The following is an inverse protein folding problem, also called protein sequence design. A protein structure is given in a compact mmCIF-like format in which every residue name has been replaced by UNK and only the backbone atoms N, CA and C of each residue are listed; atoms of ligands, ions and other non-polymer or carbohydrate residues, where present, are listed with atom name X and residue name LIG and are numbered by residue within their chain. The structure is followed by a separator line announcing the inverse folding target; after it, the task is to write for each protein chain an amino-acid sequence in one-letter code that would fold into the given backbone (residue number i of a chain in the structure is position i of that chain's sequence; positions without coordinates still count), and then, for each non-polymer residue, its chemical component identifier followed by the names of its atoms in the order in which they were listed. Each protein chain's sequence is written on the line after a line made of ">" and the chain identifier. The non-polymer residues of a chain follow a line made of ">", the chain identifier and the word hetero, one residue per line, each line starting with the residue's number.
data_IF_105717385938
#
_entry.id   IF_105717385938
#
_cell.length_a   1.000
_cell.length_b   1.000
_cell.length_c   1.000
_cell.angle_alpha   90.00
_cell.angle_beta   90.00
_cell.angle_gamma   90.00
#
_symmetry.space_group_name_H-M   'P 1'
#
loop_
_entity.id
_entity.type
_entity.pdbx_description
1 polymer ?
#
# COMPACT_ATOMS: atom_id res chain seq x y z
N UNK A 1 -14.58 -33.88 48.92
CA UNK A 1 -13.52 -32.71 48.25
C UNK A 1 -13.83 -32.25 46.29
N UNK A 2 -13.61 -32.81 46.05
CA UNK A 2 -14.03 -33.04 44.49
C UNK A 2 -15.08 -32.29 44.33
N UNK A 3 -16.49 -31.73 45.00
CA UNK A 3 -17.41 -30.59 44.67
C UNK A 3 -16.74 -29.34 44.87
N UNK A 4 -16.61 -29.50 45.74
CA UNK A 4 -15.65 -27.51 46.15
C UNK A 4 -14.98 -26.95 44.97
N UNK A 5 -13.87 -28.44 44.08
CA UNK A 5 -12.98 -27.84 43.38
C UNK A 5 -13.93 -27.69 41.84
N UNK A 6 -14.91 -28.53 41.87
CA UNK A 6 -15.32 -28.29 40.34
C UNK A 6 -16.55 -26.68 40.25
N UNK A 7 -17.06 -26.43 41.85
CA UNK A 7 -17.41 -25.45 41.79
C UNK A 7 -16.86 -23.43 41.62
N UNK A 8 -15.58 -24.23 41.65
CA UNK A 8 -14.42 -22.71 41.89
C UNK A 8 -13.77 -22.76 40.27
N UNK A 9 -14.25 -24.24 39.26
CA UNK A 9 -13.41 -24.01 38.35
C UNK A 9 -14.75 -23.22 37.84
N UNK A 10 -15.90 -23.70 37.69
CA UNK A 10 -16.74 -22.73 37.36
C UNK A 10 -17.00 -21.81 37.69
N UNK A 11 -16.93 -21.33 38.36
CA UNK A 11 -16.88 -19.77 38.60
C UNK A 11 -15.54 -18.75 38.29
N UNK A 12 -14.41 -19.67 37.99
CA UNK A 12 -13.46 -19.09 37.17
C UNK A 12 -13.63 -18.95 36.18
N UNK A 13 -14.20 -19.60 34.96
CA UNK A 13 -14.72 -19.88 34.01
C UNK A 13 -16.20 -18.57 33.51
N UNK A 14 -17.13 -18.24 34.60
CA UNK A 14 -18.24 -17.44 34.77
C UNK A 14 -17.21 -16.03 34.46
N UNK A 15 -16.66 -15.61 35.63
CA UNK A 15 -15.95 -14.41 35.58
C UNK A 15 -14.53 -14.14 34.33
N UNK A 16 -14.05 -15.22 33.80
CA UNK A 16 -13.40 -15.29 32.68
C UNK A 16 -14.69 -14.16 31.24
N UNK A 17 -15.51 -15.41 31.36
CA UNK A 17 -16.58 -14.86 30.12
C UNK A 17 -17.21 -13.57 30.40
N UNK A 18 -17.18 -12.99 31.44
CA UNK A 18 -17.58 -11.66 32.12
C UNK A 18 -16.45 -10.62 31.39
N UNK A 19 -15.32 -11.20 31.95
CA UNK A 19 -14.39 -10.10 31.64
C UNK A 19 -14.02 -9.78 30.11
N UNK A 20 -14.44 -11.16 29.20
CA UNK A 20 -14.27 -11.16 27.87
C UNK A 20 -16.04 -10.12 27.37
N UNK A 21 -17.05 -10.38 28.05
CA UNK A 21 -17.97 -9.84 27.25
C UNK A 21 -17.76 -8.09 28.04
N UNK A 22 -17.20 -7.29 28.80
CA UNK A 22 -16.89 -6.13 29.44
C UNK A 22 -15.95 -5.48 28.72
N UNK A 23 -14.74 -6.56 28.26
CA UNK A 23 -13.58 -5.75 27.25
C UNK A 23 -14.36 -5.86 25.94
N UNK A 24 -15.25 -6.10 25.31
CA UNK A 24 -16.00 -5.76 24.25
C UNK A 24 -17.43 -4.82 24.17
N UNK A 25 -17.95 -4.54 25.70
CA UNK A 25 -18.82 -3.78 25.68
C UNK A 25 -18.00 -2.73 25.36
N UNK A 26 -16.71 -2.26 26.44
CA UNK A 26 -16.01 -1.31 26.45
C UNK A 26 -15.43 -0.91 24.91
N UNK A 27 -15.07 -1.47 23.88
CA UNK A 27 -15.01 -1.53 22.92
C UNK A 27 -15.95 -0.85 21.64
N UNK A 28 -16.84 -1.49 21.96
CA UNK A 28 -18.53 -0.72 21.42
C UNK A 28 -18.93 0.02 21.73
N UNK A 29 -18.62 0.59 22.92
CA UNK A 29 -18.70 2.05 23.59
C UNK A 29 -17.93 3.29 22.84
N UNK A 30 -16.71 2.93 22.65
CA UNK A 30 -15.33 3.83 22.02
C UNK A 30 -15.75 3.56 20.78
N UNK A 31 -16.40 2.57 20.06
CA UNK A 31 -16.87 3.08 18.43
C UNK A 31 -18.09 3.68 17.88
N UNK A 32 -18.96 3.90 19.13
CA UNK A 32 -20.05 4.34 19.15
C UNK A 32 -19.98 6.34 19.38
N UNK A 33 -18.66 6.44 19.97
CA UNK A 33 -18.52 7.96 20.39
C UNK A 33 -17.63 8.69 18.95
N UNK A 34 -17.02 7.74 17.92
CA UNK A 34 -16.73 8.21 16.71
C UNK A 34 -17.39 8.57 15.52
N UNK A 35 -18.65 7.94 15.99
CA UNK A 35 -19.51 7.95 14.84
C UNK A 35 -20.64 9.26 14.89
N UNK A 36 -20.66 9.93 15.85
CA UNK A 36 -21.75 11.21 16.09
C UNK A 36 -20.66 12.15 14.95
N UNK A 37 -20.41 11.97 13.80
CA UNK A 37 -20.20 12.92 12.76
C UNK A 37 -21.51 13.64 12.40
N UNK A 38 -21.96 14.62 13.01
CA UNK A 38 -22.59 15.94 12.20
C UNK A 38 -22.59 15.88 10.76
N UNK A 39 -24.35 15.49 10.84
CA UNK A 39 -25.36 15.95 9.40
C UNK A 39 -24.70 17.34 9.47
N UNK A 40 -24.12 17.44 8.36
CA UNK A 40 -23.81 18.97 7.22
C UNK A 40 -25.03 20.26 6.97
N UNK A 41 -25.30 20.61 8.27
CA UNK A 41 -26.16 22.03 7.68
C UNK A 41 -25.49 22.82 6.17
N UNK A 42 -26.50 22.62 5.52
CA UNK A 42 -26.29 23.41 4.22
C UNK A 42 -26.47 24.82 5.04
N UNK A 43 -25.48 26.13 4.62
CA UNK A 43 -25.50 27.35 4.98
C UNK A 43 -25.41 28.11 5.77
N UNK A 44 -23.71 28.27 5.82
CA UNK A 44 -23.19 30.02 6.54
C UNK A 44 -22.04 29.88 5.56
N UNK A 45 -22.35 31.25 4.77
CA UNK A 45 -21.24 32.34 3.81
C UNK A 45 -20.75 32.71 4.64
N UNK A 46 -19.29 32.58 5.13
CA UNK A 46 -18.49 33.15 6.11
C UNK A 46 -18.13 34.21 5.64
N UNK A 47 -18.62 35.30 5.60
CA UNK A 47 -18.06 36.86 6.35
C UNK A 47 -17.03 37.15 6.56
N UNK A 48 -15.93 37.59 6.06
CA UNK A 48 -14.85 37.55 6.89
C UNK A 48 -14.50 38.76 8.11
N UNK A 49 -14.56 38.47 9.22
CA UNK A 49 -14.63 39.80 10.21
C UNK A 49 -13.63 40.36 9.72
N UNK A 50 -13.45 41.40 10.41
CA UNK A 50 -13.00 42.76 9.82
C UNK A 50 -11.76 42.54 10.77
N UNK A 51 -10.03 42.37 10.93
CA UNK A 51 -8.97 42.50 11.75
C UNK A 51 -9.53 43.38 13.06
N UNK A 52 -9.72 42.52 14.31
CA UNK A 52 -9.27 44.26 15.34
C UNK A 52 -7.76 44.03 15.49
N UNK A 53 -7.03 44.85 15.20
CA UNK A 53 -5.72 44.85 15.50
C UNK A 53 -5.36 45.27 17.28
N UNK A 54 -4.90 44.58 17.93
CA UNK A 54 -4.63 45.12 19.06
C UNK A 54 -3.23 45.60 18.95
N UNK A 55 -2.92 46.85 19.19
CA UNK A 55 -1.72 47.40 19.61
C UNK A 55 -1.02 47.08 20.16
N UNK A 56 -0.10 45.82 20.26
CA UNK A 56 0.75 45.50 20.87
C UNK A 56 2.24 46.16 20.86
N UNK A 57 2.81 46.59 21.60
CA UNK A 57 4.33 47.24 21.73
C UNK A 57 5.32 46.23 21.28
N UNK A 58 5.95 46.07 20.34
CA UNK A 58 7.68 46.36 19.90
C UNK A 58 8.51 44.61 20.31
N UNK A 59 7.58 43.32 19.40
CA UNK A 59 9.12 43.03 19.78
C UNK A 59 9.62 42.32 18.44
N UNK A 60 10.57 42.45 18.14
CA UNK A 60 11.02 42.73 17.26
C UNK A 60 11.28 41.35 16.66
N UNK A 61 10.15 40.75 15.32
CA UNK A 61 10.07 39.49 14.78
C UNK A 61 11.08 39.37 13.76
N UNK A 62 12.42 38.40 14.52
CA UNK A 62 12.97 37.53 13.38
C UNK A 62 13.00 37.44 12.38
N UNK A 63 13.58 38.15 10.91
CA UNK A 63 12.67 37.93 9.47
C UNK A 63 12.43 36.55 9.35
N UNK A 64 11.54 35.94 9.04
CA UNK A 64 10.64 35.08 8.40
C UNK A 64 11.87 34.51 7.01
N UNK A 65 12.85 33.48 7.31
CA UNK A 65 13.60 33.26 6.18
C UNK A 65 12.30 33.24 4.56
N UNK A 66 13.25 33.95 3.85
CA UNK A 66 12.62 34.13 2.35
C UNK A 66 12.73 33.19 1.49
N UNK A 67 11.14 32.52 0.72
CA UNK A 67 10.58 31.41 0.59
C UNK A 67 11.54 31.34 -0.42
N UNK A 68 12.47 29.83 -0.66
CA UNK A 68 13.87 29.67 -1.61
C UNK A 68 12.68 29.55 -3.06
N UNK A 69 13.08 30.00 -3.86
CA UNK A 69 12.33 30.13 -5.64
C UNK A 69 12.49 28.28 -5.31
N UNK A 70 11.04 28.25 -6.50
CA UNK A 70 11.17 26.58 -6.81
C UNK A 70 11.76 26.26 -7.53
N UNK A 71 12.41 24.98 -7.61
CA UNK A 71 12.85 24.68 -8.91
C UNK A 71 12.04 24.34 -10.26
N UNK A 72 13.18 24.70 -10.90
CA UNK A 72 12.34 24.59 -12.47
C UNK A 72 12.14 23.55 -12.90
N UNK A 73 10.83 22.82 -12.95
CA UNK A 73 10.84 21.71 -13.77
C UNK A 73 11.18 20.90 -14.70
N UNK A 74 11.28 20.16 -15.04
CA UNK A 74 11.95 19.13 -15.99
C UNK A 74 11.34 19.76 -17.50
N UNK A 75 9.82 19.58 -17.43
CA UNK A 75 9.33 19.92 -18.78
C UNK A 75 9.73 21.31 -19.23
N UNK A 76 9.77 22.46 -18.53
CA UNK A 76 10.56 23.66 -18.27
C UNK A 76 12.06 24.00 -18.94
N UNK A 77 13.10 22.95 -18.31
CA UNK A 77 14.19 22.78 -18.75
C UNK A 77 14.37 21.98 -20.64
N UNK A 78 13.42 21.39 -20.24
CA UNK A 78 13.22 20.88 -21.81
C UNK A 78 12.77 22.07 -22.72
N UNK A 79 11.71 22.67 -22.66
CA UNK A 79 11.43 23.83 -23.55
C UNK A 79 12.49 24.73 -23.73
N UNK A 80 13.01 25.18 -22.73
CA UNK A 80 14.07 26.24 -22.54
C UNK A 80 15.13 25.85 -23.35
N UNK A 81 15.59 24.40 -23.37
CA UNK A 81 16.62 24.42 -24.42
C UNK A 81 16.35 23.80 -25.82
N UNK A 82 15.20 23.39 -25.75
CA UNK A 82 14.54 23.36 -27.06
C UNK A 82 14.56 24.83 -27.74
N UNK A 83 13.96 25.93 -27.04
CA UNK A 83 13.94 26.91 -27.68
C UNK A 83 15.57 27.87 -27.63
N UNK A 84 16.52 27.39 -27.68
CA UNK A 84 17.62 27.45 -27.46
C UNK A 84 18.05 26.83 -28.57
N UNK A 85 18.20 25.29 -28.73
CA UNK A 85 18.41 25.16 -29.87
C UNK A 85 17.73 25.73 -31.26
N UNK A 86 16.72 26.22 -31.41
CA UNK A 86 15.96 26.71 -32.28
C UNK A 86 16.72 27.93 -33.03
N UNK A 87 17.55 28.99 -32.21
CA UNK A 87 18.56 29.96 -32.21
C UNK A 87 20.08 29.46 -33.20
N UNK A 88 20.40 30.63 -33.72
CA UNK A 88 21.56 30.00 -34.58
C UNK A 88 22.55 30.03 -33.00
N UNK A 89 23.39 28.91 -33.07
CA UNK A 89 24.52 28.60 -32.02
C UNK A 89 25.66 28.67 -33.00
N UNK A 90 26.83 28.89 -32.23
CA UNK A 90 28.09 27.82 -32.51
C UNK A 90 28.28 26.48 -32.54
N UNK A 91 28.78 25.27 -33.44
CA UNK A 91 28.31 23.80 -33.67
C UNK A 91 28.53 23.15 -31.83
N UNK A 92 30.03 23.77 -31.61
CA UNK A 92 30.04 22.40 -30.14
C UNK A 92 28.81 23.25 -28.71
N UNK A 93 28.79 24.20 -28.87
CA UNK A 93 27.27 24.98 -27.79
C UNK A 93 26.00 23.95 -28.00
N UNK A 94 25.82 23.80 -29.48
CA UNK A 94 24.72 22.95 -30.30
C UNK A 94 24.70 21.83 -29.76
N UNK A 95 25.59 20.82 -30.13
CA UNK A 95 25.83 19.30 -29.16
C UNK A 95 25.84 19.48 -28.13
N UNK A 96 26.30 20.18 -27.28
CA UNK A 96 26.30 20.17 -25.94
C UNK A 96 24.91 20.38 -25.19
N UNK A 97 23.96 21.19 -25.93
CA UNK A 97 22.47 21.25 -25.83
C UNK A 97 21.99 20.22 -26.01
N UNK A 98 22.64 19.69 -27.04
CA UNK A 98 21.60 18.67 -27.94
C UNK A 98 21.64 17.20 -27.08
N UNK A 99 22.87 16.89 -25.99
CA UNK A 99 23.13 16.12 -25.19
C UNK A 99 22.39 16.34 -24.10
N UNK A 100 22.30 17.27 -23.77
CA UNK A 100 21.51 17.65 -22.43
C UNK A 100 19.82 17.68 -22.84
N UNK A 101 19.43 18.22 -23.72
CA UNK A 101 18.11 17.73 -24.27
C UNK A 101 17.92 16.17 -23.95
N UNK A 102 18.73 15.62 -24.67
CA UNK A 102 18.18 14.32 -24.69
C UNK A 102 18.49 13.16 -23.44
N UNK A 103 19.86 13.88 -22.60
CA UNK A 103 20.00 13.69 -21.30
C UNK A 103 18.24 13.68 -20.14
N UNK A 104 17.82 14.95 -20.12
CA UNK A 104 16.51 15.60 -19.79
C UNK A 104 15.05 14.89 -20.50
N UNK A 105 15.01 14.36 -21.90
CA UNK A 105 14.27 13.61 -22.35
C UNK A 105 13.87 12.03 -21.64
N UNK A 106 14.98 11.50 -21.73
CA UNK A 106 15.42 10.04 -20.81
C UNK A 106 14.52 10.20 -19.37
N UNK A 107 15.12 11.43 -18.60
CA UNK A 107 14.78 11.46 -17.44
C UNK A 107 12.94 11.56 -17.31
N UNK A 108 12.34 12.29 -18.28
CA UNK A 108 10.93 12.48 -18.31
C UNK A 108 10.13 11.62 -18.91
N UNK A 109 10.52 10.74 -19.43
CA UNK A 109 10.41 9.47 -20.11
C UNK A 109 10.12 8.42 -18.74
N UNK A 110 11.25 8.15 -17.35
CA UNK A 110 11.25 7.70 -16.67
C UNK A 110 10.38 8.04 -15.35
N UNK A 111 10.00 9.50 -15.34
CA UNK A 111 9.14 9.75 -14.53
C UNK A 111 7.68 9.93 -14.98
N UNK A 112 7.34 9.63 -16.53
CA UNK A 112 6.38 9.39 -16.74
C UNK A 112 5.85 7.93 -16.51
N UNK A 113 6.88 7.28 -16.83
CA UNK A 113 6.89 5.99 -16.90
C UNK A 113 6.46 5.32 -14.81
N UNK A 114 7.46 5.72 -14.05
CA UNK A 114 7.03 5.84 -13.10
C UNK A 114 5.79 6.37 -12.06
N UNK A 115 4.87 7.69 -12.47
CA UNK A 115 4.06 7.90 -12.65
C UNK A 115 2.65 7.06 -12.92
N UNK A 116 2.87 6.65 -14.02
CA UNK A 116 1.76 4.93 -14.58
C UNK A 116 1.78 3.86 -13.76
N UNK A 117 3.32 3.73 -13.09
CA UNK A 117 3.30 2.46 -12.29
C UNK A 117 2.71 2.82 -10.90
N UNK A 118 2.53 3.93 -10.24
CA UNK A 118 2.25 4.76 -9.17
C UNK A 118 0.61 4.60 -9.05
N UNK A 119 0.03 5.06 -10.11
CA UNK A 119 -1.48 4.74 -10.73
C UNK A 119 -1.77 3.26 -10.76
N UNK A 120 -1.15 2.68 -11.05
CA UNK A 120 -1.53 1.24 -10.87
C UNK A 120 -1.22 0.52 -9.61
N UNK A 121 -0.39 0.55 -8.90
CA UNK A 121 0.31 0.59 -7.94
C UNK A 121 -0.96 0.93 -6.51
N UNK A 122 -1.01 2.31 -6.74
CA UNK A 122 -2.27 2.51 -5.45
C UNK A 122 -3.43 2.17 -6.17
N UNK A 123 -4.24 2.22 -7.27
CA UNK A 123 -5.36 1.44 -7.59
C UNK A 123 -5.46 -0.23 -6.37
N UNK A 124 -4.35 -0.62 -6.89
CA UNK A 124 -4.62 -2.05 -6.50
C UNK A 124 -4.28 -2.74 -5.23
N UNK A 125 -2.98 -1.55 -4.87
CA UNK A 125 -2.62 -1.44 -3.04
C UNK A 125 -3.80 -2.00 -2.23
N UNK A 126 -5.32 -1.51 -2.40
CA UNK A 126 -6.09 -1.77 -1.22
C UNK A 126 -6.42 -3.48 -1.79
N UNK A 127 -6.80 -3.90 -2.95
CA UNK A 127 -7.15 -5.54 -3.51
C UNK A 127 -5.99 -6.14 -2.77
N UNK A 128 -5.06 -6.11 -3.19
CA UNK A 128 -3.90 -6.86 -2.75
C UNK A 128 -3.92 -7.23 -0.95
N UNK A 129 -3.67 -6.17 -0.84
CA UNK A 129 -3.52 -5.94 0.93
C UNK A 129 -5.07 -6.98 1.25
N UNK A 130 -5.69 -6.96 1.28
CA UNK A 130 -7.33 -7.48 1.52
C UNK A 130 -6.92 -9.05 0.96
N UNK A 131 -6.86 -9.44 -0.01
CA UNK A 131 -6.31 -10.75 -0.37
C UNK A 131 -5.14 -11.37 0.17
N UNK A 132 -3.88 -10.85 0.27
CA UNK A 132 -3.05 -11.63 1.03
C UNK A 132 -2.95 -11.26 2.28
N UNK A 133 -4.00 -10.62 3.31
CA UNK A 133 -4.71 -10.98 4.57
C UNK A 133 -5.86 -12.17 4.29
N UNK A 134 -6.35 -12.08 3.66
CA UNK A 134 -7.56 -13.41 3.52
C UNK A 134 -6.30 -14.74 3.12
N UNK A 135 -5.67 -14.87 2.86
CA UNK A 135 -4.58 -15.61 2.06
C UNK A 135 -3.60 -16.28 3.67
N UNK A 136 -2.87 -15.27 4.13
CA UNK A 136 -2.67 -15.66 5.03
C UNK A 136 -3.48 -16.02 6.12
N UNK A 137 -4.46 -15.57 6.99
CA UNK A 137 -5.81 -15.74 7.56
C UNK A 137 -5.91 -17.46 7.57
N UNK A 138 -5.91 -17.58 6.67
CA UNK A 138 -6.83 -19.51 5.81
C UNK A 138 -5.25 -20.23 5.76
N UNK A 139 -4.11 -19.84 5.71
CA UNK A 139 -3.04 -20.37 6.07
C UNK A 139 -2.60 -21.01 7.17
N UNK A 140 -2.66 -19.90 8.25
CA UNK A 140 -2.77 -19.49 9.77
C UNK A 140 -3.44 -20.32 10.31
N UNK A 141 -4.97 -20.71 9.76
CA UNK A 141 -6.20 -21.83 10.17
C UNK A 141 -5.82 -23.34 9.94
N UNK A 142 -5.21 -23.22 9.09
CA UNK A 142 -4.97 -24.71 8.28
C UNK A 142 -4.40 -25.47 8.95
N UNK A 143 -2.80 -24.27 9.03
CA UNK A 143 -2.00 -24.83 9.84
C UNK A 143 -2.03 -24.65 11.57
N UNK A 144 -3.13 -24.34 11.86
CA UNK A 144 -3.82 -24.78 13.27
C UNK A 144 -5.08 -26.05 13.61
N UNK A 145 -5.20 -26.07 12.43
CA UNK A 145 -6.11 -27.27 12.38
C UNK A 145 -5.72 -28.55 12.11
N UNK A 146 -4.16 -28.71 11.04
CA UNK A 146 -3.43 -29.53 11.58
C UNK A 146 -2.65 -30.14 12.59
N UNK A 147 -2.26 -28.60 13.37
CA UNK A 147 -1.91 -29.10 14.51
C UNK A 147 -2.90 -30.15 15.63
N UNK A 148 -3.92 -30.01 15.62
CA UNK A 148 -5.14 -30.76 16.50
C UNK A 148 -5.66 -31.69 16.04
N UNK A 149 -5.79 -31.67 14.40
CA UNK A 149 -6.16 -33.07 13.54
C UNK A 149 -5.26 -34.14 13.82
N UNK A 150 -5.43 -35.46 14.27
CA UNK A 150 -4.12 -35.97 14.34
C UNK A 150 -4.65 -37.49 13.25
N UNK A 151 -5.44 -37.01 12.38
CA UNK A 151 -5.89 -37.65 11.23
C UNK A 151 -5.38 -38.16 9.79
N UNK A 152 -4.30 -39.30 9.35
CA UNK A 152 -3.30 -39.35 8.21
C UNK A 152 -3.97 -38.89 6.77
N UNK A 153 -5.36 -38.84 6.64
CA UNK A 153 -5.81 -38.85 5.53
C UNK A 153 -6.36 -37.00 5.73
N UNK A 154 -6.29 -36.49 6.60
CA UNK A 154 -6.71 -35.29 6.64
C UNK A 154 -5.76 -34.56 6.50
N UNK A 155 -4.72 -34.74 7.17
CA UNK A 155 -3.47 -34.17 7.14
C UNK A 155 -2.77 -34.13 5.48
N UNK A 156 -3.31 -35.12 4.65
CA UNK A 156 -2.74 -35.29 2.88
C UNK A 156 -3.37 -33.63 2.17
N UNK A 157 -4.62 -33.48 2.47
CA UNK A 157 -5.53 -32.74 2.19
C UNK A 157 -5.35 -31.36 2.69
N UNK A 158 -4.90 -31.50 3.75
CA UNK A 158 -4.99 -29.84 4.08
C UNK A 158 -2.99 -28.81 3.75
N UNK A 159 -2.30 -30.70 3.44
CA UNK A 159 -1.00 -30.12 3.01
C UNK A 159 -1.51 -29.73 1.80
N UNK A 160 -2.44 -30.23 1.01
CA UNK A 160 -2.52 -29.88 -0.65
C UNK A 160 -3.34 -28.24 -0.48
N UNK A 161 -3.67 -28.20 0.45
CA UNK A 161 -4.45 -26.92 0.43
C UNK A 161 -3.54 -25.88 0.83
N UNK A 162 -2.43 -26.45 2.05
CA UNK A 162 -1.96 -25.06 2.03
C UNK A 162 -0.60 -24.98 1.19
N UNK A 163 -0.16 -25.98 0.43
CA UNK A 163 0.68 -25.43 -1.42
C UNK A 163 -0.01 -24.61 -2.10
N UNK A 164 -1.59 -24.85 -2.72
CA UNK A 164 -2.09 -23.86 -2.89
C UNK A 164 -2.46 -22.35 -2.65
N UNK A 165 -1.82 -22.08 -1.08
CA UNK A 165 -2.16 -21.18 -0.45
C UNK A 165 -0.76 -20.06 -0.43
N UNK A 166 -0.05 -21.25 -0.43
CA UNK A 166 1.44 -20.23 -0.57
C UNK A 166 1.47 -20.09 -1.78
N UNK A 167 1.31 -20.68 -3.10
CA UNK A 167 1.21 -20.34 -4.65
C UNK A 167 0.52 -19.23 -4.19
N UNK A 168 -0.84 -18.76 -4.08
CA UNK A 168 -1.42 -17.56 -3.72
C UNK A 168 -0.75 -16.41 -3.26
N UNK A 169 -0.05 -16.90 -2.28
CA UNK A 169 0.50 -15.94 -1.47
C UNK A 169 1.37 -14.83 -2.03
N UNK A 170 2.36 -16.45 -2.76
CA UNK A 170 3.43 -15.38 -3.85
C UNK A 170 2.64 -14.63 -5.00
N UNK A 171 1.81 -15.31 -5.39
CA UNK A 171 1.18 -14.31 -6.64
C UNK A 171 0.62 -13.03 -5.97
N UNK A 172 0.03 -12.91 -5.12
CA UNK A 172 -0.77 -11.96 -4.23
C UNK A 172 1.23 -10.48 -3.81
N UNK A 173 1.89 -11.24 -3.30
CA UNK A 173 3.52 -10.82 -3.17
C UNK A 173 4.16 -10.18 -3.66
N UNK A 174 4.65 -11.18 -5.11
CA UNK A 174 5.52 -10.46 -6.05
C UNK A 174 5.08 -10.70 -7.33
N UNK A 175 3.80 -9.68 -7.52
CA UNK A 175 2.68 -9.23 -8.41
C UNK A 175 3.71 -8.37 -9.59
N UNK A 176 3.87 -8.40 -10.79
CA UNK A 176 4.33 -7.27 -11.18
C UNK A 176 4.21 -5.95 -11.08
N UNK A 177 4.81 -4.98 -11.45
CA UNK A 177 4.17 -4.03 -10.79
C UNK A 177 3.66 -2.34 -12.11
N UNK A 178 3.86 -3.50 -12.92
CA UNK A 178 4.12 -2.58 -14.62
C UNK A 178 2.25 -3.29 -15.00
N UNK A 179 1.49 -4.47 -14.43
CA UNK A 179 0.62 -4.24 -15.13
C UNK A 179 -0.41 -4.57 -13.85
N UNK A 180 -2.10 -4.78 -14.28
CA UNK A 180 -3.40 -4.72 -13.78
C UNK A 180 -3.21 -5.62 -12.81
N UNK A 181 -3.70 -5.97 -11.55
CA UNK A 181 -3.92 -6.80 -10.94
C UNK A 181 -4.83 -7.77 -11.06
N UNK A 182 -5.14 -9.19 -11.70
CA UNK A 182 -6.46 -9.69 -11.80
C UNK A 182 -6.29 -10.40 -10.48
N UNK A 183 -7.43 -9.94 -9.78
CA UNK A 183 -7.88 -10.76 -8.55
C UNK A 183 -8.22 -12.03 -8.29
N UNK A 184 -7.63 -13.01 -7.13
CA UNK A 184 -8.06 -14.05 -6.58
C UNK A 184 -9.45 -14.52 -6.34
N UNK A 185 -9.86 -13.79 -5.41
CA UNK A 185 -11.48 -13.91 -4.89
C UNK A 185 -12.34 -12.99 -5.29
N UNK A 186 -12.38 -11.89 -6.03
CA UNK A 186 -13.19 -11.26 -6.37
C UNK A 186 -12.90 -10.85 -8.08
N UNK A 187 -13.99 -11.50 -9.14
CA UNK A 187 -13.79 -11.46 -10.24
C UNK A 187 -13.88 -12.70 -10.81
N UNK A 188 -14.97 -12.86 -11.31
CA UNK A 188 -15.30 -14.46 -11.61
C UNK A 188 -14.16 -15.73 -12.09
N UNK A 189 -14.20 -16.50 -12.41
CA UNK A 189 -13.46 -17.77 -12.53
C UNK A 189 -13.92 -18.01 -14.14
N UNK A 190 -13.95 -16.85 -14.62
CA UNK A 190 -13.76 -17.25 -16.10
C UNK A 190 -12.18 -17.95 -16.76
N UNK A 191 -12.20 -18.70 -18.29
CA UNK A 191 -11.42 -19.20 -18.41
C UNK A 191 -10.49 -18.08 -19.05
N UNK A 192 -10.46 -16.60 -19.27
CA UNK A 192 -9.58 -16.11 -20.01
C UNK A 192 -8.59 -15.50 -18.45
N UNK A 193 -9.45 -15.21 -17.36
CA UNK A 193 -9.03 -14.58 -16.44
C UNK A 193 -7.96 -16.07 -15.24
N UNK A 194 -8.33 -17.36 -15.53
CA UNK A 194 -7.31 -18.25 -14.83
C UNK A 194 -6.31 -18.55 -15.53
N UNK A 195 -6.42 -18.37 -17.13
CA UNK A 195 -5.34 -18.56 -18.24
C UNK A 195 -4.47 -17.36 -17.75
N UNK A 196 -4.70 -15.81 -17.51
CA UNK A 196 -3.85 -15.16 -17.59
C UNK A 196 -3.07 -14.70 -15.89
N UNK A 197 -3.77 -15.50 -14.96
CA UNK A 197 -3.35 -15.51 -13.49
C UNK A 197 -2.22 -16.83 -13.46
N UNK A 198 -2.69 -17.84 -14.34
CA UNK A 198 -1.32 -18.96 -14.72
C UNK A 198 -0.68 -18.37 -15.15
N UNK A 199 -0.24 -17.41 -16.29
CA UNK A 199 0.48 -16.75 -17.06
C UNK A 199 1.67 -16.04 -16.00
N UNK A 200 1.15 -15.37 -15.11
CA UNK A 200 1.61 -14.43 -14.30
C UNK A 200 2.39 -15.19 -13.35
N UNK A 201 1.25 -16.30 -12.75
CA UNK A 201 1.83 -17.33 -11.60
C UNK A 201 3.35 -17.60 -12.49
N UNK A 202 3.58 -18.00 -13.40
CA UNK A 202 4.83 -19.09 -14.27
C UNK A 202 6.04 -17.62 -14.64
N UNK A 203 5.36 -16.20 -14.62
CA UNK A 203 6.59 -15.17 -15.22
C UNK A 203 7.23 -14.95 -13.61
N UNK A 204 6.04 -14.96 -12.21
CA UNK A 204 6.34 -14.74 -10.91
C UNK A 204 7.30 -15.64 -10.49
N UNK A 205 7.40 -17.03 -10.88
CA UNK A 205 8.30 -17.72 -10.31
C UNK A 205 9.72 -17.87 -11.06
N UNK A 206 9.30 -17.52 -12.16
CA UNK A 206 11.19 -16.98 -13.11
C UNK A 206 12.04 -16.07 -12.67
N UNK A 207 10.89 -14.68 -12.45
CA UNK A 207 11.46 -13.90 -11.31
C UNK A 207 12.15 -13.67 -10.71
N UNK A 208 11.83 -14.57 -9.53
CA UNK A 208 12.27 -15.29 -8.37
C UNK A 208 13.59 -16.13 -8.24
N UNK A 209 13.31 -16.77 -9.15
CA UNK A 209 14.64 -17.62 -9.75
C UNK A 209 15.64 -17.02 -9.77
N UNK A 210 15.34 -15.68 -11.23
CA UNK A 210 16.59 -14.94 -11.65
C UNK A 210 16.51 -14.04 -10.48
N UNK A 211 15.99 -13.54 -9.42
CA UNK A 211 16.66 -12.73 -8.56
C UNK A 211 16.85 -13.53 -7.19
N UNK A 212 16.70 -14.39 -7.07
CA UNK A 212 17.59 -15.35 -6.54
C UNK A 212 19.17 -15.38 -7.13
N UNK A 213 19.24 -15.84 -7.84
CA UNK A 213 20.20 -16.04 -8.53
C UNK A 213 21.02 -14.53 -8.86
N UNK A 214 21.05 -13.44 -9.01
CA UNK A 214 21.29 -12.05 -8.69
C UNK A 214 21.72 -11.14 -7.72
N UNK A 215 21.01 -11.80 -6.20
CA UNK A 215 21.13 -11.65 -5.06
C UNK A 215 20.37 -10.28 -5.12
N UNK A 216 19.21 -10.20 -5.72
CA UNK A 216 18.46 -8.67 -5.68
C UNK A 216 17.39 -9.00 -4.58
N UNK A 217 17.06 -8.84 -3.37
CA UNK A 217 15.82 -8.96 -3.07
C UNK A 217 14.69 -8.59 -3.63
N UNK A 218 13.38 -9.06 -4.24
CA UNK A 218 12.58 -8.59 -4.57
C UNK A 218 11.63 -8.04 -3.85
N UNK A 219 11.69 -7.98 -2.54
CA UNK A 219 11.06 -7.40 -1.43
C UNK A 219 11.39 -5.91 -0.90
N UNK A 220 12.30 -5.85 -0.84
CA UNK A 220 13.08 -4.02 -0.80
C UNK A 220 12.20 -3.48 -1.72
N UNK A 221 11.89 -3.34 -2.56
CA UNK A 221 11.10 -2.42 -3.59
C UNK A 221 10.18 -2.13 -3.31
N UNK A 222 8.97 -2.41 -1.89
CA UNK A 222 7.85 -2.66 -1.62
C UNK A 222 8.16 -1.78 -0.18
N UNK A 223 9.24 -1.17 0.53
CA UNK A 223 9.28 -0.34 1.94
C UNK A 223 9.83 0.84 1.43
N UNK A 224 10.56 1.19 0.44
CA UNK A 224 11.09 2.65 0.22
C UNK A 224 10.18 3.25 -0.48
N UNK A 225 9.13 3.14 -0.53
CA UNK A 225 7.68 4.18 -1.16
C UNK A 225 6.56 4.50 -0.43
N UNK A 226 7.26 4.29 1.36
CA UNK A 226 5.90 4.97 2.10
C UNK A 226 7.35 5.87 2.54
N UNK A 227 6.34 7.22 2.13
CA UNK A 227 7.24 8.71 2.83
C UNK A 227 6.26 8.52 4.37
#
# INVERSE_FOLDING_TARGET
>A
MIRKARKKEKEKCYKRQERRTNRIAVYLSDFSEQTTMAHGGYGKRRVKPAARRSKSLGVEKKPKPKPKAKPVTLKNQIRSIERMLRKDLPPDVREAQEKKLEGLKKQQEIHSRLAIERQIFLRDRKIKFFERRKVERRIRRLEKSQRISSGQAQDAEISDQLSKLKEDLEYVRFFPKTEKYVSLFTGGDGSDMVDSRNKLRKQIKANLVAAAASGKDLEGIYIALVP
#
